data_IF_011927019217
#
_entry.id   IF_011927019217
#
_cell.length_a   1.000
_cell.length_b   1.000
_cell.length_c   1.000
_cell.angle_alpha   90.00
_cell.angle_beta   90.00
_cell.angle_gamma   90.00
#
_symmetry.space_group_name_H-M   'P 1'
#
loop_
_entity.id
_entity.type
_entity.pdbx_description
1 polymer ?
#
# COMPACT_ATOMS: atom_id res chain seq x y z
N UNK A 1 -11.43 -14.14 -14.26
CA UNK A 1 -10.63 -14.56 -13.16
C UNK A 1 -10.01 -13.68 -12.51
N UNK A 2 -10.08 -14.10 -10.84
CA UNK A 2 -9.88 -12.94 -9.89
C UNK A 2 -7.85 -13.21 -9.90
N UNK A 3 -7.07 -11.89 -10.10
CA UNK A 3 -5.75 -12.11 -9.86
C UNK A 3 -5.55 -11.40 -8.55
N UNK A 4 -4.72 -11.45 -8.06
CA UNK A 4 -4.09 -10.84 -6.62
C UNK A 4 -2.68 -10.40 -7.45
N UNK A 5 -2.47 -8.79 -7.13
CA UNK A 5 -1.38 -7.32 -7.31
C UNK A 5 -0.85 -6.89 -6.17
N UNK A 6 0.38 -7.34 -6.10
CA UNK A 6 0.62 -6.77 -5.28
C UNK A 6 1.53 -5.84 -5.07
N UNK A 7 1.69 -4.59 -5.07
CA UNK A 7 2.62 -3.37 -4.95
C UNK A 7 3.32 -3.11 -4.00
N UNK A 8 4.61 -2.08 -3.98
CA UNK A 8 5.53 -1.46 -2.79
C UNK A 8 6.74 -1.88 -2.80
N UNK A 9 7.04 -1.14 -1.50
CA UNK A 9 8.42 -1.39 -1.67
C UNK A 9 8.72 -1.98 -0.07
N UNK A 10 10.15 -2.37 -0.10
CA UNK A 10 10.73 -3.08 1.25
C UNK A 10 12.00 -2.90 0.98
N UNK A 11 12.72 -3.11 2.36
CA UNK A 11 13.94 -2.84 2.82
C UNK A 11 15.13 -3.82 1.99
N UNK A 12 14.55 -4.81 1.22
CA UNK A 12 15.31 -5.09 0.23
C UNK A 12 15.55 -4.46 -1.65
N UNK A 13 14.45 -3.52 -1.34
CA UNK A 13 14.55 -2.61 -3.00
C UNK A 13 14.40 -1.32 -2.58
N UNK A 14 14.89 -0.45 -1.48
CA UNK A 14 14.68 0.62 -1.24
C UNK A 14 15.52 1.10 0.38
N UNK A 15 16.12 2.43 0.54
CA UNK A 15 16.62 2.53 1.35
C UNK A 15 15.49 3.59 2.13
N UNK A 16 15.46 3.30 3.81
CA UNK A 16 15.07 3.70 4.98
C UNK A 16 13.99 5.42 4.52
N UNK A 17 15.14 6.18 3.61
CA UNK A 17 14.28 7.55 3.63
C UNK A 17 13.20 8.19 2.40
N UNK A 18 13.55 6.61 1.52
CA UNK A 18 12.57 6.39 0.80
C UNK A 18 11.21 5.84 1.12
N UNK A 19 11.32 4.82 2.23
CA UNK A 19 10.20 4.26 2.74
C UNK A 19 9.59 5.17 3.62
N UNK A 20 9.97 6.02 4.39
CA UNK A 20 9.62 7.08 4.92
C UNK A 20 8.58 7.70 4.73
N UNK A 21 8.94 8.06 2.97
CA UNK A 21 8.39 8.75 2.73
C UNK A 21 6.83 8.04 1.97
N UNK A 22 6.74 6.78 2.34
CA UNK A 22 6.08 5.94 1.68
C UNK A 22 5.02 5.57 2.92
N UNK A 23 5.13 5.78 4.15
CA UNK A 23 4.71 5.55 5.50
C UNK A 23 3.21 5.71 5.49
N UNK A 24 2.51 4.85 5.72
CA UNK A 24 1.20 4.51 5.65
C UNK A 24 0.07 4.83 6.81
N UNK A 25 -0.02 5.63 7.90
CA UNK A 25 -0.69 5.76 8.88
C UNK A 25 -2.38 5.42 9.14
N UNK A 26 -2.68 5.20 9.80
CA UNK A 26 -4.19 4.02 9.72
C UNK A 26 -4.99 5.47 9.33
N UNK A 27 -4.99 6.44 9.46
CA UNK A 27 -6.13 7.54 9.18
C UNK A 27 -6.11 7.86 7.10
N UNK A 28 -4.56 7.55 6.85
CA UNK A 28 -4.35 7.79 5.57
C UNK A 28 -4.63 6.69 4.56
N UNK A 29 -4.23 5.28 5.52
CA UNK A 29 -4.69 4.02 5.01
C UNK A 29 -6.36 4.05 4.60
N UNK A 30 -7.21 4.41 5.65
CA UNK A 30 -8.99 4.36 5.34
C UNK A 30 -9.09 5.20 4.13
N UNK A 31 -8.27 6.26 4.11
CA UNK A 31 -8.81 6.92 2.58
C UNK A 31 -8.63 6.31 1.33
N UNK A 32 -7.26 5.90 1.36
CA UNK A 32 -6.53 5.47 -0.04
C UNK A 32 -6.73 4.56 -0.06
N UNK A 33 -7.41 3.48 0.61
CA UNK A 33 -7.91 2.04 0.35
C UNK A 33 -9.49 2.42 0.17
N UNK A 34 -10.22 3.33 0.37
CA UNK A 34 -11.32 3.81 -0.12
C UNK A 34 -11.61 4.34 -1.27
N UNK A 35 -10.54 5.05 -1.62
CA UNK A 35 -9.82 5.51 -2.74
C UNK A 35 -9.79 4.42 -4.06
N UNK A 36 -8.71 3.56 -3.60
CA UNK A 36 -8.45 2.23 -4.65
C UNK A 36 -9.83 1.72 -5.32
N UNK A 37 -10.87 1.37 -3.84
CA UNK A 37 -11.70 0.37 -4.32
C UNK A 37 -13.05 1.49 -4.89
N UNK A 38 -13.04 2.77 -4.67
CA UNK A 38 -13.98 3.31 -5.77
C UNK A 38 -13.98 3.45 -7.09
N UNK A 39 -12.66 3.01 -7.84
CA UNK A 39 -12.34 2.21 -9.17
C UNK A 39 -13.01 0.88 -9.36
N UNK A 40 -13.50 0.62 -10.34
CA UNK A 40 -14.45 0.00 -10.80
C UNK A 40 -13.19 -1.74 -11.55
N UNK A 41 -11.60 -1.55 -11.21
CA UNK A 41 -11.28 -2.67 -11.47
C UNK A 41 -10.51 -3.04 -10.42
N UNK A 42 -10.85 -2.47 -9.44
CA UNK A 42 -10.39 -3.24 -7.31
C UNK A 42 -11.49 -3.66 -6.86
N UNK A 43 -12.19 -4.48 -6.61
CA UNK A 43 -12.83 -5.54 -5.85
C UNK A 43 -12.64 -5.26 -4.32
N UNK A 44 -11.22 -5.42 -3.90
CA UNK A 44 -10.89 -5.60 -2.20
C UNK A 44 -8.93 -5.18 -2.21
N UNK A 45 -9.32 -4.13 -1.62
CA UNK A 45 -7.50 -4.28 -1.04
C UNK A 45 -7.06 -4.41 0.26
N UNK A 46 -6.02 -3.87 0.48
CA UNK A 46 -5.26 -4.51 2.17
C UNK A 46 -4.35 -3.54 1.77
N UNK A 47 -3.81 -2.63 2.55
CA UNK A 47 -2.52 -1.99 3.14
C UNK A 47 -1.31 -2.47 4.02
N UNK A 48 -0.16 -2.49 3.71
CA UNK A 48 0.72 -3.35 4.95
C UNK A 48 1.65 -2.27 5.15
N UNK A 49 1.70 -1.62 6.06
CA UNK A 49 2.78 -0.86 6.26
C UNK A 49 3.73 -0.63 7.38
N UNK A 50 4.50 -1.12 7.60
CA UNK A 50 5.70 -1.13 8.58
C UNK A 50 7.23 -0.84 8.23
N UNK A 51 8.10 -0.89 9.33
CA UNK A 51 8.70 -0.34 9.46
C UNK A 51 9.91 -0.91 7.76
N UNK A 52 9.32 -2.01 7.88
CA UNK A 52 10.33 -2.86 6.78
C UNK A 52 10.00 -2.86 5.21
N UNK A 53 8.72 -2.46 4.94
CA UNK A 53 7.66 -2.52 3.70
C UNK A 53 6.62 -1.60 3.82
N UNK A 54 6.34 -1.02 3.04
CA UNK A 54 4.93 -0.56 2.14
C UNK A 54 4.21 -0.89 0.90
#
# INVERSE_FOLDING_TARGET
>A
MSELLAIGVSHKTAPVEVRERLALPDARAGDFLRDLRGGAAVHEAVAISTCNRT
#
